data_IF_824686137780
#
_entry.id   IF_824686137780
#
_cell.length_a   1.000
_cell.length_b   1.000
_cell.length_c   1.000
_cell.angle_alpha   90.00
_cell.angle_beta   90.00
_cell.angle_gamma   90.00
#
_symmetry.space_group_name_H-M   'P 1'
#
loop_
_entity.id
_entity.type
_entity.pdbx_description
1 polymer ?
#
# COMPACT_ATOMS: atom_id res chain seq x y z
N UNK A 1 -5.74 57.76 10.55
CA UNK A 1 -5.94 58.76 10.19
C UNK A 1 -4.94 58.10 9.48
N UNK A 2 -4.97 58.72 8.07
CA UNK A 2 -3.92 58.63 6.49
C UNK A 2 -3.88 57.05 6.53
N UNK A 3 -4.19 56.42 5.56
CA UNK A 3 -4.45 56.76 4.20
C UNK A 3 -2.87 57.32 3.42
N UNK A 4 -2.19 57.34 2.63
CA UNK A 4 -2.14 56.65 1.02
C UNK A 4 -1.11 56.30 0.16
N UNK A 5 -1.20 55.78 -1.02
CA UNK A 5 -2.07 55.09 -1.67
C UNK A 5 -1.19 54.31 -2.96
N UNK A 6 -1.86 53.59 -3.96
CA UNK A 6 -0.86 53.36 -4.89
C UNK A 6 -0.30 51.99 -5.60
N UNK A 7 -0.89 51.31 -6.48
CA UNK A 7 -1.78 51.46 -7.80
C UNK A 7 -1.65 50.45 -8.73
N UNK A 8 -3.37 50.30 -8.93
CA UNK A 8 -3.29 50.15 -10.30
C UNK A 8 -2.90 49.35 -11.87
N UNK A 9 -3.38 48.37 -12.00
CA UNK A 9 -3.18 48.28 -13.34
C UNK A 9 -4.50 47.99 -13.71
N UNK A 10 -5.46 48.33 -14.86
CA UNK A 10 -6.92 48.21 -15.02
C UNK A 10 -6.34 48.61 -16.98
N UNK A 11 -6.78 47.18 -17.50
CA UNK A 11 -6.75 47.04 -18.88
C UNK A 11 -8.12 45.79 -19.01
N UNK A 12 -8.84 46.93 -20.05
CA UNK A 12 -9.64 45.64 -20.55
C UNK A 12 -10.22 45.95 -22.56
N UNK A 13 -11.56 45.79 -22.71
CA UNK A 13 -11.54 44.39 -23.60
C UNK A 13 -11.40 44.23 -24.97
N UNK A 14 -11.39 43.65 -25.90
CA UNK A 14 -11.26 43.65 -27.26
C UNK A 14 -9.98 42.96 -27.89
N UNK A 15 -10.36 41.60 -28.07
CA UNK A 15 -9.62 40.93 -29.50
C UNK A 15 -10.01 39.81 -29.94
N UNK A 16 -10.99 39.97 -30.88
CA UNK A 16 -11.70 39.14 -31.89
C UNK A 16 -10.99 38.36 -33.00
N UNK A 17 -11.02 37.16 -32.91
CA UNK A 17 -10.53 36.27 -34.33
C UNK A 17 -9.41 35.64 -34.16
N UNK A 18 -9.52 34.80 -34.68
CA UNK A 18 -8.44 33.53 -35.11
C UNK A 18 -7.43 33.11 -34.00
N UNK A 19 -7.96 32.08 -33.17
CA UNK A 19 -7.44 30.95 -32.98
C UNK A 19 -8.31 29.68 -33.88
N UNK A 20 -7.15 28.87 -34.78
CA UNK A 20 -7.68 28.25 -35.88
C UNK A 20 -8.21 26.88 -34.85
N UNK A 21 -8.95 26.40 -35.61
CA UNK A 21 -9.68 25.03 -35.40
C UNK A 21 -8.89 23.93 -35.48
N UNK A 22 -7.82 23.50 -34.68
CA UNK A 22 -6.72 22.25 -34.89
C UNK A 22 -7.63 21.11 -34.34
N UNK A 23 -8.26 20.40 -35.55
CA UNK A 23 -8.90 19.28 -36.01
C UNK A 23 -7.86 18.32 -36.12
N UNK A 24 -8.09 17.10 -35.46
CA UNK A 24 -7.39 16.42 -35.11
C UNK A 24 -7.52 15.80 -36.91
N UNK A 25 -6.20 15.81 -37.87
CA UNK A 25 -6.60 15.47 -39.30
C UNK A 25 -6.85 13.52 -39.23
N UNK A 26 -8.17 13.99 -39.52
CA UNK A 26 -8.37 11.80 -39.63
C UNK A 26 -7.47 11.46 -40.74
N UNK A 27 -6.65 10.34 -40.38
CA UNK A 27 -6.19 9.83 -41.12
C UNK A 27 -6.32 9.18 -42.36
N UNK A 28 -5.71 9.99 -43.70
CA UNK A 28 -6.45 9.20 -45.42
C UNK A 28 -7.09 8.04 -45.27
N UNK A 29 -6.55 6.83 -44.23
CA UNK A 29 -7.19 5.65 -44.48
C UNK A 29 -8.04 5.15 -44.32
N UNK A 30 -9.66 5.96 -43.44
CA UNK A 30 -10.65 5.15 -43.16
C UNK A 30 -11.57 5.68 -43.70
N UNK A 31 -11.10 6.08 -45.14
CA UNK A 31 -12.42 5.95 -46.30
C UNK A 31 -12.25 4.69 -47.37
N UNK A 32 -13.43 4.42 -47.41
CA UNK A 32 -14.02 2.63 -47.80
C UNK A 32 -13.52 3.41 -49.63
N UNK A 33 -12.73 2.85 -49.94
CA UNK A 33 -12.24 2.56 -51.16
C UNK A 33 -12.81 2.54 -52.37
N UNK A 34 -12.78 3.08 -53.64
CA UNK A 34 -14.39 3.05 -54.88
C UNK A 34 -14.14 1.33 -55.03
N UNK A 35 -13.23 0.63 -54.98
CA UNK A 35 -13.40 -0.62 -55.34
C UNK A 35 -14.00 -1.49 -54.50
N UNK A 36 -13.62 -1.50 -53.27
CA UNK A 36 -14.32 -1.96 -52.04
C UNK A 36 -16.21 -1.48 -52.22
N UNK A 37 -16.36 -0.32 -52.70
CA UNK A 37 -17.85 -0.52 -52.84
C UNK A 37 -18.42 -1.11 -54.50
N UNK A 38 -17.31 -0.99 -55.46
CA UNK A 38 -17.80 -1.94 -56.30
C UNK A 38 -18.18 -3.60 -56.24
N UNK A 39 -17.64 -4.18 -55.32
CA UNK A 39 -17.28 -5.24 -55.08
C UNK A 39 -18.61 -5.24 -53.79
N UNK A 40 -19.72 -4.47 -52.98
CA UNK A 40 -20.03 -4.45 -52.86
C UNK A 40 -21.75 -4.17 -53.49
N UNK A 41 -21.29 -3.57 -54.34
CA UNK A 41 -22.24 -3.87 -55.40
C UNK A 41 -22.73 -5.03 -56.28
N UNK A 42 -22.03 -6.16 -56.05
CA UNK A 42 -22.36 -7.44 -56.83
C UNK A 42 -22.55 -8.36 -55.52
N UNK A 43 -22.87 -8.44 -54.46
CA UNK A 43 -23.61 -9.20 -53.79
C UNK A 43 -24.66 -9.17 -53.81
N UNK A 44 -25.37 -10.04 -53.13
CA UNK A 44 -26.87 -10.15 -52.81
C UNK A 44 -27.45 -9.53 -51.66
N UNK A 45 -28.55 -9.00 -51.47
CA UNK A 45 -29.11 -8.07 -50.54
C UNK A 45 -28.48 -9.02 -48.98
N UNK A 46 -28.55 -10.07 -48.84
CA UNK A 46 -28.77 -10.89 -47.71
C UNK A 46 -26.76 -10.83 -47.45
N UNK A 47 -26.02 -11.10 -48.31
CA UNK A 47 -24.77 -11.11 -48.25
C UNK A 47 -24.02 -9.79 -47.46
N UNK A 48 -24.01 -8.97 -47.79
CA UNK A 48 -24.23 -7.68 -48.00
C UNK A 48 -24.87 -7.31 -46.44
N UNK A 49 -25.86 -7.33 -45.81
CA UNK A 49 -26.30 -7.59 -44.83
C UNK A 49 -25.45 -8.14 -43.52
N UNK A 50 -25.00 -9.57 -43.72
CA UNK A 50 -24.27 -10.32 -43.46
C UNK A 50 -22.86 -9.62 -43.36
N UNK A 51 -22.25 -9.16 -44.28
CA UNK A 51 -21.16 -8.37 -43.87
C UNK A 51 -21.16 -7.06 -43.03
N UNK A 52 -21.99 -6.58 -43.13
CA UNK A 52 -22.24 -5.55 -42.60
C UNK A 52 -22.61 -5.75 -40.73
N UNK A 53 -23.32 -6.97 -40.66
CA UNK A 53 -22.90 -7.22 -38.94
C UNK A 53 -21.15 -8.04 -38.66
N UNK A 54 -20.80 -8.84 -39.20
CA UNK A 54 -19.61 -9.26 -39.23
C UNK A 54 -18.82 -8.17 -39.29
N UNK A 55 -18.67 -6.98 -39.67
CA UNK A 55 -17.85 -5.63 -39.47
C UNK A 55 -18.43 -4.36 -38.43
N UNK A 56 -19.67 -4.81 -38.03
CA UNK A 56 -20.35 -4.25 -36.86
C UNK A 56 -19.59 -4.80 -35.26
N UNK A 57 -19.91 -6.58 -35.70
CA UNK A 57 -19.60 -6.79 -34.62
C UNK A 57 -18.04 -7.37 -34.18
N UNK A 58 -17.36 -7.27 -35.02
CA UNK A 58 -15.61 -6.49 -35.26
C UNK A 58 -15.55 -5.34 -34.44
N UNK A 59 -16.09 -3.90 -34.67
CA UNK A 59 -15.56 -2.83 -34.60
C UNK A 59 -16.68 -2.43 -32.97
N UNK A 60 -17.34 -3.35 -32.60
CA UNK A 60 -17.93 -4.05 -30.93
C UNK A 60 -17.00 -4.26 -30.29
N UNK A 61 -16.29 -4.87 -30.54
CA UNK A 61 -15.30 -5.82 -30.08
C UNK A 61 -13.92 -5.20 -30.04
N UNK A 62 -13.43 -4.14 -30.70
CA UNK A 62 -12.29 -3.00 -30.60
C UNK A 62 -12.96 -2.01 -29.91
N UNK A 63 -14.22 -1.55 -29.71
CA UNK A 63 -14.25 -0.82 -29.12
C UNK A 63 -14.21 -0.87 -27.37
N UNK A 64 -15.17 -2.32 -27.02
CA UNK A 64 -14.86 -2.68 -26.11
C UNK A 64 -13.42 -3.27 -25.86
N UNK A 65 -12.62 -3.32 -26.40
CA UNK A 65 -11.01 -3.76 -26.07
C UNK A 65 -10.40 -2.15 -26.18
N UNK A 66 -11.15 -1.18 -26.25
CA UNK A 66 -9.94 0.54 -26.35
C UNK A 66 -10.84 1.27 -24.88
N UNK A 67 -11.72 1.02 -23.82
CA UNK A 67 -11.77 1.23 -23.10
C UNK A 67 -11.22 0.58 -22.04
N UNK A 68 -10.57 -1.11 -21.99
CA UNK A 68 -9.94 -1.76 -21.47
C UNK A 68 -8.09 -2.29 -21.42
N UNK A 69 -8.08 -1.45 -22.54
CA UNK A 69 -6.56 -1.62 -23.10
C UNK A 69 -5.47 -0.45 -22.60
N UNK A 70 -5.57 -0.49 -21.57
CA UNK A 70 -4.29 -0.24 -20.37
C UNK A 70 -4.10 -1.16 -19.29
N UNK A 71 -3.96 -2.12 -18.99
CA UNK A 71 -3.64 -2.80 -18.15
C UNK A 71 -2.55 -2.31 -17.14
N UNK A 72 -2.15 -1.13 -16.84
CA UNK A 72 -1.22 -0.32 -15.97
C UNK A 72 -1.89 -0.43 -14.55
N UNK A 73 -1.61 -1.86 -13.55
CA UNK A 73 -1.82 -2.09 -12.56
C UNK A 73 -2.41 -1.24 -11.69
N UNK A 74 -3.47 -0.93 -12.07
CA UNK A 74 -4.41 -0.64 -10.65
C UNK A 74 -4.88 -1.22 -9.99
N UNK A 75 -3.54 -1.37 -8.66
CA UNK A 75 -3.85 -2.34 -7.38
C UNK A 75 -5.32 -1.88 -6.86
N UNK A 76 -6.09 -2.92 -7.38
CA UNK A 76 -7.70 -3.20 -6.87
C UNK A 76 -7.82 -2.91 -5.32
N UNK A 77 -6.70 -3.25 -4.78
CA UNK A 77 -6.34 -3.53 -3.17
C UNK A 77 -5.79 -2.16 -2.80
N UNK A 78 -5.43 -1.42 -3.31
CA UNK A 78 -4.85 -0.29 -2.85
C UNK A 78 -5.19 0.33 -1.66
N UNK A 79 -5.24 0.98 -0.74
CA UNK A 79 -6.01 2.06 -0.03
C UNK A 79 -6.53 2.96 -0.62
N UNK A 80 -5.05 3.25 -1.58
CA UNK A 80 -5.94 5.03 -2.05
C UNK A 80 -6.80 4.75 -3.19
N UNK A 81 -6.98 3.69 -3.99
CA UNK A 81 -8.01 3.30 -4.95
C UNK A 81 -9.44 3.16 -4.09
N UNK A 82 -9.44 2.62 -2.90
CA UNK A 82 -10.80 2.18 -1.56
C UNK A 82 -11.08 3.42 -1.79
N UNK A 83 -10.42 4.31 -1.18
CA UNK A 83 -10.64 5.89 -0.94
C UNK A 83 -11.07 6.85 -2.20
N UNK A 84 -10.75 6.34 -3.52
CA UNK A 84 -11.32 7.33 -4.25
C UNK A 84 -12.53 6.90 -4.51
N UNK A 85 -12.61 5.76 -4.73
CA UNK A 85 -14.10 5.11 -4.66
C UNK A 85 -15.33 5.35 -4.18
N UNK A 86 -15.19 5.35 -2.88
CA UNK A 86 -15.23 6.03 -1.70
C UNK A 86 -16.10 7.36 -2.05
N UNK A 87 -15.04 8.65 -2.52
CA UNK A 87 -15.61 9.39 -2.89
C UNK A 87 -15.96 9.54 -4.23
N UNK A 88 -16.06 8.93 -4.72
CA UNK A 88 -17.18 8.95 -6.03
C UNK A 88 -19.14 8.62 -6.03
N UNK A 89 -18.69 7.81 -4.78
CA UNK A 89 -20.01 6.92 -4.40
C UNK A 89 -20.43 8.65 -3.98
N UNK A 90 -19.62 9.15 -2.57
CA UNK A 90 -20.10 9.90 -1.91
C UNK A 90 -20.92 11.25 -2.96
N UNK A 91 -19.70 11.42 -4.18
CA UNK A 91 -20.45 12.35 -4.87
C UNK A 91 -21.34 12.09 -5.77
N UNK A 92 -21.56 10.74 -6.40
CA UNK A 92 -22.73 10.26 -7.28
C UNK A 92 -23.79 10.40 -6.27
N UNK A 93 -23.84 9.65 -4.55
CA UNK A 93 -24.92 10.10 -3.79
C UNK A 93 -25.73 11.47 -3.49
N UNK A 94 -24.64 12.42 -3.80
CA UNK A 94 -24.58 14.06 -3.81
C UNK A 94 -25.54 14.41 -4.58
N UNK A 95 -24.87 14.16 -5.98
CA UNK A 95 -25.92 14.50 -7.40
C UNK A 95 -27.30 13.90 -7.62
N UNK A 96 -27.16 13.10 -7.05
CA UNK A 96 -28.88 12.19 -7.25
C UNK A 96 -29.70 12.78 -6.57
N UNK A 97 -29.06 13.59 -4.77
CA UNK A 97 -29.95 14.09 -4.35
C UNK A 97 -29.90 13.05 -2.86
N UNK A 98 -29.67 11.72 -2.64
CA UNK A 98 -29.68 11.06 -1.98
C UNK A 98 -28.92 11.30 -0.37
N UNK A 99 -29.46 12.21 0.27
CA UNK A 99 -28.04 13.20 1.42
C UNK A 99 -28.12 12.40 2.08
N UNK A 100 -29.52 11.65 2.87
CA UNK A 100 -29.21 10.96 3.85
C UNK A 100 -28.33 9.59 3.87
N UNK A 101 -28.12 8.70 2.90
CA UNK A 101 -27.01 7.63 2.07
C UNK A 101 -25.63 8.58 2.35
N UNK A 102 -25.69 9.40 1.66
CA UNK A 102 -24.46 10.23 1.62
C UNK A 102 -23.98 10.49 2.66
N UNK A 103 -24.58 11.26 3.88
CA UNK A 103 -24.29 11.58 5.39
C UNK A 103 -23.43 10.04 5.95
N UNK A 104 -24.72 9.13 5.64
CA UNK A 104 -24.11 7.83 6.46
C UNK A 104 -22.71 6.74 6.06
N UNK A 105 -22.59 7.02 4.25
CA UNK A 105 -21.36 6.77 3.92
C UNK A 105 -20.03 7.75 4.11
N UNK A 106 -20.27 9.03 4.38
CA UNK A 106 -19.22 9.81 4.64
C UNK A 106 -18.60 9.34 6.07
N UNK A 107 -19.51 9.86 7.06
CA UNK A 107 -18.96 9.16 8.49
C UNK A 107 -18.82 8.17 8.72
N UNK A 108 -18.70 7.17 8.26
CA UNK A 108 -18.82 5.27 8.21
C UNK A 108 -17.22 5.55 7.58
N UNK A 109 -16.73 5.92 6.47
CA UNK A 109 -15.44 6.32 5.86
C UNK A 109 -15.12 7.12 6.88
N UNK A 110 -15.13 7.77 7.42
CA UNK A 110 -14.47 9.10 8.43
C UNK A 110 -13.59 8.02 9.62
N UNK A 111 -14.97 7.39 10.06
CA UNK A 111 -14.54 6.38 10.90
C UNK A 111 -13.52 5.77 11.17
N UNK A 112 -13.75 4.69 9.78
CA UNK A 112 -12.53 4.01 8.84
C UNK A 112 -11.54 4.34 8.77
N UNK A 113 -11.37 5.54 8.52
CA UNK A 113 -10.01 6.11 7.90
C UNK A 113 -9.26 6.36 9.38
N UNK A 114 -9.53 7.16 10.78
CA UNK A 114 -9.53 7.85 11.72
C UNK A 114 -9.13 5.63 12.33
N UNK A 115 -9.55 5.09 12.00
CA UNK A 115 -8.96 3.64 12.73
C UNK A 115 -7.67 3.16 12.34
N UNK A 116 -7.63 3.34 10.27
CA UNK A 116 -6.29 3.12 9.75
C UNK A 116 -5.61 3.76 9.97
N UNK A 117 -5.77 5.34 10.22
CA UNK A 117 -3.88 6.28 11.12
C UNK A 117 -3.66 6.02 12.57
N UNK A 118 -4.95 5.65 13.74
CA UNK A 118 -4.52 5.43 14.81
C UNK A 118 -3.60 3.96 14.50
N UNK A 119 -3.82 2.66 13.48
CA UNK A 119 -2.85 1.63 13.43
C UNK A 119 -1.63 2.05 13.16
N UNK A 120 -1.65 2.88 12.17
CA UNK A 120 0.11 3.70 11.48
C UNK A 120 1.13 4.56 12.14
N UNK A 121 -0.17 4.81 13.15
CA UNK A 121 0.51 5.75 14.21
C UNK A 121 1.28 5.19 15.36
N UNK A 122 0.91 3.76 16.00
CA UNK A 122 0.80 2.80 16.61
C UNK A 122 1.90 2.18 15.96
N UNK A 123 2.29 1.77 14.77
CA UNK A 123 3.21 1.06 13.76
C UNK A 123 4.72 1.90 14.12
N UNK A 124 4.61 3.43 13.59
CA UNK A 124 5.40 4.59 13.42
C UNK A 124 6.12 4.27 14.87
N UNK A 125 5.42 4.41 16.31
CA UNK A 125 5.49 4.66 17.50
C UNK A 125 6.51 3.08 17.80
N UNK A 126 5.82 1.77 17.01
CA UNK A 126 6.76 0.63 17.81
C UNK A 126 8.10 0.50 16.67
N UNK A 127 7.56 0.89 15.41
CA UNK A 127 9.27 1.25 14.67
C UNK A 127 10.26 2.11 15.38
N UNK A 128 10.10 3.24 16.37
CA UNK A 128 10.66 4.10 16.69
C UNK A 128 10.86 3.59 18.07
N UNK A 129 10.38 2.73 18.65
CA UNK A 129 10.78 1.92 20.14
C UNK A 129 11.96 0.89 19.83
N UNK A 130 11.84 0.24 18.90
CA UNK A 130 12.89 -0.82 18.32
C UNK A 130 14.04 -0.15 18.42
N UNK A 131 13.80 0.75 17.36
CA UNK A 131 15.24 1.75 16.88
C UNK A 131 16.26 1.76 18.49
N UNK A 132 15.24 2.95 19.12
CA UNK A 132 15.99 3.62 20.27
C UNK A 132 15.94 2.55 21.91
N UNK A 133 15.26 0.96 21.42
CA UNK A 133 15.03 0.15 22.16
C UNK A 133 14.62 0.39 23.59
N UNK A 134 13.51 1.46 23.50
CA UNK A 134 12.39 1.65 24.14
C UNK A 134 11.35 0.47 24.50
N UNK A 135 11.94 -0.32 25.23
CA UNK A 135 11.75 -2.27 24.90
C UNK A 135 10.04 -1.81 26.50
N UNK A 136 10.32 -1.08 26.98
CA UNK A 136 9.06 -0.81 27.86
C UNK A 136 7.77 0.09 27.05
N UNK A 137 8.11 1.18 25.99
CA UNK A 137 7.06 1.15 25.28
C UNK A 137 6.55 0.59 24.17
N UNK A 138 7.31 -0.14 23.65
CA UNK A 138 6.73 -1.23 22.82
C UNK A 138 6.22 -1.92 23.52
N UNK A 139 5.99 -2.83 24.66
CA UNK A 139 5.19 -3.72 25.64
C UNK A 139 3.79 -2.71 26.16
N UNK A 140 3.90 -1.36 26.06
CA UNK A 140 2.36 -0.90 26.05
C UNK A 140 1.43 -1.02 24.63
N UNK A 141 2.29 -0.86 23.27
CA UNK A 141 1.55 -0.56 22.27
C UNK A 141 0.90 -2.23 21.87
N UNK A 142 -0.41 -2.28 21.38
CA UNK A 142 -1.31 -3.65 20.95
C UNK A 142 -0.60 -3.88 19.68
N UNK A 143 0.67 -4.64 19.94
CA UNK A 143 1.64 -5.17 18.27
C UNK A 143 0.31 -6.39 17.76
N UNK A 144 -0.50 -6.70 18.65
CA UNK A 144 -1.62 -7.81 17.85
C UNK A 144 -2.49 -7.53 16.79
N UNK A 145 -2.84 -6.43 16.78
CA UNK A 145 -3.49 -5.79 15.31
C UNK A 145 -2.67 -5.82 14.05
N UNK A 146 -1.35 -5.01 14.80
CA UNK A 146 -0.30 -4.47 13.55
C UNK A 146 0.19 -5.41 12.54
N UNK A 147 0.38 -6.51 13.35
CA UNK A 147 1.69 -7.90 12.70
C UNK A 147 1.38 -8.89 12.58
N UNK A 148 1.25 -9.58 11.34
CA UNK A 148 1.01 -10.30 10.91
C UNK A 148 2.05 -11.84 11.45
N UNK A 149 1.14 -12.68 12.29
CA UNK A 149 2.14 -13.95 13.20
C UNK A 149 2.82 -12.83 14.41
N UNK A 150 2.00 -12.08 14.99
CA UNK A 150 2.08 -11.83 16.17
C UNK A 150 3.50 -12.17 16.79
N UNK A 151 3.06 -13.77 17.06
CA UNK A 151 4.08 -14.63 18.13
C UNK A 151 5.24 -14.79 17.41
N UNK A 152 5.59 -15.02 16.20
CA UNK A 152 7.03 -15.06 15.55
C UNK A 152 7.46 -13.65 15.80
N UNK A 153 6.93 -12.28 15.78
CA UNK A 153 7.88 -11.30 15.58
C UNK A 153 8.01 -10.93 17.09
N UNK A 154 7.05 -11.84 18.24
CA UNK A 154 7.38 -11.69 20.03
C UNK A 154 8.33 -12.02 19.99
N UNK A 155 8.97 -13.46 19.54
CA UNK A 155 9.78 -14.21 19.83
C UNK A 155 11.20 -13.54 19.17
N UNK A 156 11.46 -12.96 18.08
CA UNK A 156 12.43 -11.57 17.42
C UNK A 156 12.59 -10.71 18.14
N UNK A 157 12.01 -9.98 18.99
CA UNK A 157 11.65 -9.30 19.88
C UNK A 157 12.41 -8.88 21.26
N UNK A 158 12.37 -10.50 22.03
CA UNK A 158 12.83 -11.20 22.83
C UNK A 158 13.70 -11.50 22.46
N UNK A 159 14.40 -12.22 21.29
CA UNK A 159 16.05 -12.58 21.13
C UNK A 159 16.85 -11.51 20.95
N UNK A 160 15.88 -10.11 20.25
CA UNK A 160 17.39 -8.68 20.84
C UNK A 160 17.40 -8.52 22.03
N UNK A 161 16.41 -8.23 22.93
CA UNK A 161 16.20 -7.68 24.01
C UNK A 161 17.41 -8.89 25.12
N UNK A 162 16.80 -10.05 24.62
CA UNK A 162 18.13 -11.15 25.40
C UNK A 162 19.54 -10.69 24.55
N UNK A 163 19.92 -10.67 23.63
CA UNK A 163 21.41 -10.21 22.95
C UNK A 163 21.54 -9.44 23.89
N UNK A 164 20.64 -8.04 23.72
CA UNK A 164 21.49 -7.28 24.55
C UNK A 164 21.51 -7.49 25.94
N UNK A 165 21.14 -7.88 26.64
CA UNK A 165 21.36 -8.58 28.43
C UNK A 165 22.90 -9.03 28.14
N UNK A 166 22.79 -10.42 26.92
CA UNK A 166 24.24 -10.75 26.75
C UNK A 166 25.42 -10.12 26.58
N UNK A 167 25.61 -8.58 25.76
CA UNK A 167 26.23 -7.54 25.38
C UNK A 167 26.58 -6.62 26.58
N UNK A 168 25.51 -6.63 27.18
CA UNK A 168 25.96 -5.57 28.59
C UNK A 168 26.19 -6.27 29.65
N UNK A 169 26.53 -7.63 29.35
CA UNK A 169 26.80 -9.20 30.58
C UNK A 169 26.11 -8.78 31.62
N UNK A 170 24.63 -8.96 31.22
CA UNK A 170 24.05 -8.73 32.46
C UNK A 170 23.14 -10.23 32.52
N UNK A 171 23.56 -11.34 32.68
CA UNK A 171 23.70 -12.89 33.02
C UNK A 171 22.55 -13.22 33.65
N UNK A 172 22.32 -12.99 34.18
CA UNK A 172 20.92 -12.74 35.66
C UNK A 172 19.82 -12.42 34.57
N UNK A 173 19.56 -10.70 34.65
CA UNK A 173 18.54 -10.70 33.99
C UNK A 173 18.40 -11.33 32.30
N UNK A 174 19.47 -11.94 31.68
CA UNK A 174 19.24 -12.79 30.66
C UNK A 174 18.80 -14.00 30.72
N UNK A 175 19.02 -14.66 31.41
CA UNK A 175 19.10 -16.09 32.47
C UNK A 175 17.46 -16.18 33.02
N UNK A 176 17.02 -14.98 33.42
CA UNK A 176 15.53 -14.91 34.22
C UNK A 176 14.93 -14.30 32.52
N UNK A 177 15.27 -13.26 32.16
CA UNK A 177 14.16 -13.36 30.49
C UNK A 177 13.99 -14.59 29.62
N UNK A 178 15.19 -15.44 29.50
CA UNK A 178 15.16 -16.55 28.43
C UNK A 178 14.22 -17.34 28.94
N UNK A 179 14.26 -18.12 30.36
CA UNK A 179 13.16 -18.45 31.16
C UNK A 179 11.67 -18.22 30.87
N UNK A 180 11.77 -16.50 31.16
CA UNK A 180 10.19 -16.28 31.34
C UNK A 180 9.46 -15.84 30.06
N UNK A 181 10.30 -15.69 28.93
CA UNK A 181 10.03 -14.77 27.70
C UNK A 181 9.98 -15.66 26.41
N UNK A 182 11.23 -16.57 26.34
CA UNK A 182 11.46 -17.23 25.11
C UNK A 182 11.22 -18.27 24.84
N UNK A 183 11.23 -18.83 26.36
CA UNK A 183 11.52 -20.84 26.64
C UNK A 183 9.60 -20.66 25.99
N UNK A 184 8.47 -20.27 26.48
CA UNK A 184 7.48 -20.83 26.02
C UNK A 184 7.32 -20.16 24.42
N UNK A 185 7.93 -19.22 23.70
CA UNK A 185 8.00 -19.26 22.32
C UNK A 185 8.84 -19.95 21.44
N UNK A 186 10.08 -21.03 22.30
CA UNK A 186 11.10 -21.77 22.00
C UNK A 186 10.65 -22.60 20.45
N UNK A 187 9.17 -22.67 20.35
CA UNK A 187 8.99 -23.74 18.93
C UNK A 187 8.69 -22.61 17.75
N UNK A 188 8.78 -21.40 18.47
CA UNK A 188 9.00 -20.67 16.99
C UNK A 188 10.45 -20.03 16.34
N UNK A 189 11.75 -20.44 16.71
CA UNK A 189 13.12 -20.79 16.42
C UNK A 189 13.29 -20.55 14.97
N UNK A 190 13.80 -19.99 14.31
CA UNK A 190 14.27 -19.78 12.89
C UNK A 190 15.44 -21.21 12.55
N UNK A 191 16.28 -21.54 13.42
CA UNK A 191 16.82 -22.92 13.12
C UNK A 191 16.67 -23.66 14.09
N UNK A 192 16.58 -25.44 13.88
CA UNK A 192 16.69 -26.17 14.82
C UNK A 192 17.30 -26.24 16.41
N UNK A 193 18.32 -25.62 16.51
CA UNK A 193 19.30 -25.01 17.34
C UNK A 193 19.59 -23.64 17.98
N UNK A 194 18.79 -23.33 17.51
CA UNK A 194 18.37 -21.73 17.79
C UNK A 194 18.45 -21.16 19.09
N UNK A 195 17.58 -22.12 19.97
CA UNK A 195 17.16 -21.83 21.36
C UNK A 195 18.11 -22.78 22.14
N UNK A 196 19.24 -23.75 21.52
CA UNK A 196 20.30 -24.42 22.14
C UNK A 196 21.42 -23.34 22.50
N UNK A 197 21.90 -22.42 21.38
CA UNK A 197 22.70 -21.85 21.16
C UNK A 197 22.36 -20.47 21.71
N UNK A 198 20.77 -20.00 22.14
CA UNK A 198 20.92 -18.80 23.21
C UNK A 198 20.86 -19.06 24.55
N UNK A 199 20.82 -20.54 24.87
CA UNK A 199 21.14 -20.98 26.57
C UNK A 199 22.71 -21.33 26.18
N UNK A 200 23.44 -21.50 25.39
CA UNK A 200 24.83 -21.66 25.67
C UNK A 200 25.58 -20.15 25.51
N UNK A 201 25.08 -19.06 25.66
CA UNK A 201 25.32 -17.57 25.10
C UNK A 201 24.97 -17.08 26.82
N UNK A 202 24.73 -17.62 27.75
CA UNK A 202 24.49 -17.44 29.09
C UNK A 202 25.84 -18.10 29.76
N UNK A 203 26.91 -18.70 29.55
CA UNK A 203 28.56 -18.96 29.51
C UNK A 203 29.14 -18.75 29.07
N UNK A 204 28.80 -18.26 27.58
CA UNK A 204 29.96 -16.97 26.52
C UNK A 204 30.16 -15.96 27.51
N UNK A 205 31.66 -15.71 27.02
CA UNK A 205 32.18 -14.36 26.86
C UNK A 205 31.38 -12.89 26.35
N UNK A 206 30.91 -13.10 24.78
CA UNK A 206 30.59 -12.73 23.54
C UNK A 206 29.66 -13.33 22.96
N UNK A 207 28.62 -12.82 22.39
CA UNK A 207 27.64 -13.29 21.14
C UNK A 207 27.94 -13.77 20.02
N UNK A 208 29.12 -13.53 19.73
CA UNK A 208 30.04 -14.02 18.52
C UNK A 208 30.41 -15.51 19.19
N UNK A 209 30.65 -15.88 20.62
CA UNK A 209 30.97 -16.94 21.15
C UNK A 209 30.04 -18.32 20.34
N UNK A 210 28.84 -18.18 20.06
CA UNK A 210 27.97 -19.04 19.45
C UNK A 210 27.90 -19.05 17.87
N UNK A 211 28.32 -20.08 17.15
CA UNK A 211 28.41 -20.09 15.32
C UNK A 211 27.18 -19.30 15.02
N UNK A 212 26.00 -19.34 15.34
CA UNK A 212 24.77 -19.27 15.02
C UNK A 212 24.97 -17.50 15.54
N UNK A 213 25.15 -17.20 16.04
CA UNK A 213 25.35 -15.58 16.33
C UNK A 213 26.76 -14.77 16.04
N UNK A 214 27.67 -15.69 15.14
CA UNK A 214 29.11 -14.82 14.68
C UNK A 214 28.53 -13.90 13.77
N UNK A 215 27.79 -13.68 13.13
CA UNK A 215 27.28 -12.62 11.90
C UNK A 215 26.44 -11.56 13.24
N UNK A 216 26.35 -11.76 13.91
CA UNK A 216 25.95 -9.94 15.12
C UNK A 216 26.82 -9.21 14.64
N UNK A 217 25.59 -7.78 14.07
CA UNK A 217 26.94 -7.09 13.95
C UNK A 217 26.76 -5.99 15.20
N UNK A 218 26.12 -6.45 16.58
CA UNK A 218 25.90 -5.29 17.51
C UNK A 218 24.35 -4.83 17.82
N UNK A 219 24.47 -3.88 18.17
CA UNK A 219 22.89 -3.61 18.72
C UNK A 219 22.35 -2.79 18.00
N UNK A 220 22.98 -1.68 17.59
CA UNK A 220 21.98 -0.91 16.68
C UNK A 220 22.08 -1.60 15.07
N UNK A 221 22.75 -1.97 14.73
CA UNK A 221 22.56 -2.97 13.09
C UNK A 221 21.39 -4.15 13.66
N UNK A 222 21.65 -4.59 14.49
CA UNK A 222 20.42 -5.85 14.92
C UNK A 222 18.93 -5.08 14.96
N UNK A 223 18.98 -3.88 15.37
CA UNK A 223 17.89 -3.03 15.73
C UNK A 223 17.19 -2.67 14.77
N UNK A 224 18.18 -2.18 13.63
CA UNK A 224 17.73 -1.80 12.31
C UNK A 224 17.32 -3.16 11.36
N UNK A 225 17.51 -3.97 11.43
CA UNK A 225 17.07 -5.17 11.03
C UNK A 225 15.84 -5.59 11.29
N UNK A 226 15.62 -5.56 13.00
CA UNK A 226 14.24 -6.41 13.66
C UNK A 226 13.52 -4.91 13.56
N UNK A 227 13.83 -3.58 12.98
CA UNK A 227 12.42 -2.73 12.65
C UNK A 227 12.39 -2.91 11.13
N UNK A 228 13.19 -3.60 10.01
CA UNK A 228 12.91 -3.61 9.04
C UNK A 228 12.36 -4.55 9.15
N UNK A 229 12.43 -5.95 9.97
CA UNK A 229 11.42 -6.78 9.69
C UNK A 229 10.03 -7.06 10.36
N UNK A 230 10.26 -5.61 11.38
CA UNK A 230 8.83 -5.30 12.12
C UNK A 230 8.06 -4.51 10.63
N UNK A 231 9.07 -3.57 9.75
CA UNK A 231 7.70 -3.14 8.88
C UNK A 231 7.27 -3.63 7.14
N UNK A 232 8.08 -5.18 7.51
CA UNK A 232 7.80 -6.34 6.30
C UNK A 232 6.76 -7.04 6.93
N UNK A 233 6.56 -6.94 8.31
CA UNK A 233 5.25 -7.88 8.86
C UNK A 233 4.46 -6.68 9.08
N UNK A 234 3.80 -5.58 9.71
CA UNK A 234 3.57 -4.39 9.67
C UNK A 234 2.30 -4.90 8.55
N UNK A 235 0.79 -5.17 8.98
CA UNK A 235 -0.25 -5.29 8.21
C UNK A 235 -0.96 -3.79 7.93
N UNK A 236 -0.91 -2.81 7.03
CA UNK A 236 -1.56 -2.05 6.86
C UNK A 236 -3.01 -2.78 6.29
N UNK A 237 -3.91 -2.19 7.26
CA UNK A 237 -5.51 -3.09 7.15
C UNK A 237 -6.33 -3.23 6.26
N UNK A 238 -5.63 -3.34 4.74
CA UNK A 238 -5.98 -3.18 3.54
C UNK A 238 -6.16 -4.46 2.52
N UNK A 239 -5.16 -6.13 2.66
CA UNK A 239 -5.20 -7.19 2.21
C UNK A 239 -6.16 -7.65 2.90
N UNK A 240 -7.43 -7.72 2.97
CA UNK A 240 -8.87 -8.45 3.43
C UNK A 240 -8.71 -9.99 3.62
N UNK A 241 -8.54 -10.51 4.45
CA UNK A 241 -8.84 -11.91 5.12
C UNK A 241 -9.64 -12.58 4.01
N UNK A 242 -9.16 -14.02 3.34
CA UNK A 242 -9.66 -14.98 3.68
C UNK A 242 -9.40 -15.43 4.09
#
# INVERSE_FOLDING_TARGET
>A
MSNNMNRTNIANPEAVSKHKNDIPKSNPEDLITYDQLSSLSKMTLNDRQKTLRDQVTSNTYNDTKRFISSPEMYDIDSPKLKDEIIQMIIQYLHDEGYQASKMTVHDEAIVKWYEREELHEEAKKAKKAILEGAWSDLEKIQLKPLVKNHNIFLYEVYKQQYLEYIENHDIQKALNFLNKKLKPLEHLQKTPDEFCNLCYLLTAKSVHDSPAFKNWEGIGPSREKLAEQFESMVYYAVSDKE
#
